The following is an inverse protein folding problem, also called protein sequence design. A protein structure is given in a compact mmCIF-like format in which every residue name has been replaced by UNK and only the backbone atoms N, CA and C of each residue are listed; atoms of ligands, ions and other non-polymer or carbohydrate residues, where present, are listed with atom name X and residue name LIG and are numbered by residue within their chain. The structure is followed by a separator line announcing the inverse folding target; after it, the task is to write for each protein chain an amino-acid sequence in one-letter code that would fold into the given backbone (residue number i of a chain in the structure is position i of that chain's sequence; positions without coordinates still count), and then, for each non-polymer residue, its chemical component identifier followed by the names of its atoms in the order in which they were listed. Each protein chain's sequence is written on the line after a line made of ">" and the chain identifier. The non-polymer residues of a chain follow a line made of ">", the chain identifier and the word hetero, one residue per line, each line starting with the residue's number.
data_IF_913817029331
#
_entry.id   IF_913817029331
#
_cell.length_a   1.000
_cell.length_b   1.000
_cell.length_c   1.000
_cell.angle_alpha   90.00
_cell.angle_beta   90.00
_cell.angle_gamma   90.00
#
_symmetry.space_group_name_H-M   'P 1'
#
loop_
_entity.id
_entity.type
_entity.pdbx_description
1 polymer ?
#
# COMPACT_ATOMS: atom_id res chain seq x y z
N UNK A 1 -26.28 -31.71 0.69
CA UNK A 1 -26.06 -30.20 0.55
C UNK A 1 -25.79 -29.14 1.47
N UNK A 2 -24.21 -29.49 2.33
CA UNK A 2 -24.09 -29.15 3.18
C UNK A 2 -23.62 -27.59 3.18
N UNK A 3 -24.00 -26.65 3.70
CA UNK A 3 -23.96 -25.27 3.70
C UNK A 3 -22.79 -25.14 4.39
N UNK A 4 -21.40 -24.93 3.77
CA UNK A 4 -20.25 -24.39 4.30
C UNK A 4 -20.19 -23.04 5.35
N UNK A 5 -20.46 -22.95 6.08
CA UNK A 5 -20.37 -21.63 6.79
C UNK A 5 -19.11 -20.96 6.44
N UNK A 6 -18.76 -20.05 6.13
CA UNK A 6 -17.94 -19.41 5.77
C UNK A 6 -17.73 -18.89 6.84
N UNK A 7 -16.39 -18.99 7.83
CA UNK A 7 -16.44 -18.02 9.03
C UNK A 7 -15.61 -17.09 8.37
N UNK A 8 -15.91 -15.90 8.69
CA UNK A 8 -15.36 -14.56 8.60
C UNK A 8 -14.24 -14.59 9.38
N UNK A 9 -12.85 -15.24 9.26
CA UNK A 9 -11.91 -14.73 9.96
C UNK A 9 -11.08 -13.62 9.75
N UNK A 10 -11.90 -12.42 10.47
CA UNK A 10 -11.15 -10.96 10.75
C UNK A 10 -9.60 -11.60 10.66
N UNK A 11 -8.65 -11.35 9.61
CA UNK A 11 -7.00 -11.20 9.14
C UNK A 11 -6.15 -10.90 10.41
N UNK A 12 -5.50 -11.19 10.79
CA UNK A 12 -4.38 -10.22 11.55
C UNK A 12 -3.89 -8.61 11.15
N UNK A 13 -4.16 -8.62 9.79
CA UNK A 13 -3.94 -7.67 8.65
C UNK A 13 -4.73 -6.81 8.73
N UNK A 14 -6.00 -6.73 9.31
CA UNK A 14 -7.48 -6.20 8.89
C UNK A 14 -6.99 -5.49 10.64
N UNK A 15 -6.94 -6.12 11.85
CA UNK A 15 -6.80 -5.45 12.77
C UNK A 15 -5.93 -4.90 12.94
N UNK A 16 -4.51 -4.95 12.56
CA UNK A 16 -3.40 -4.20 12.27
C UNK A 16 -3.69 -2.75 11.56
N UNK A 17 -4.22 -2.79 10.50
CA UNK A 17 -5.06 -1.77 9.32
C UNK A 17 -5.53 -1.07 11.12
N UNK A 18 -6.46 -1.41 11.19
CA UNK A 18 -8.13 -0.99 12.24
C UNK A 18 -6.88 -0.34 13.15
N UNK A 19 -6.33 -0.61 13.64
CA UNK A 19 -5.34 0.18 14.73
C UNK A 19 -4.56 1.04 14.13
N UNK A 20 -3.81 0.84 13.45
CA UNK A 20 -3.19 1.93 12.61
C UNK A 20 -3.77 3.21 12.13
N UNK A 21 -4.96 3.02 11.76
CA UNK A 21 -5.98 3.93 11.44
C UNK A 21 -6.58 4.61 12.36
N UNK A 22 -7.22 4.05 13.86
CA UNK A 22 -7.54 4.54 14.84
C UNK A 22 -6.25 5.38 15.40
N UNK A 23 -5.10 5.02 15.74
CA UNK A 23 -4.21 5.85 16.58
C UNK A 23 -3.78 6.44 15.79
N UNK A 24 -3.93 6.47 14.41
CA UNK A 24 -3.15 7.89 13.51
C UNK A 24 -3.98 8.74 13.59
N UNK A 25 -5.46 8.45 13.90
CA UNK A 25 -6.56 9.47 13.76
C UNK A 25 -6.41 10.39 14.96
N UNK A 26 -6.20 9.46 16.43
CA UNK A 26 -6.27 10.11 17.86
C UNK A 26 -4.75 10.97 17.57
N UNK A 27 -3.66 10.99 17.08
CA UNK A 27 -1.99 11.87 17.19
C UNK A 27 -3.30 13.13 16.41
N UNK A 28 -3.35 12.95 15.43
CA UNK A 28 -3.35 13.69 14.47
C UNK A 28 -4.71 14.90 15.40
N UNK A 29 -5.57 14.12 15.97
CA UNK A 29 -6.89 14.78 16.16
C UNK A 29 -6.44 16.11 17.76
N UNK A 30 -4.93 15.71 18.04
CA UNK A 30 -4.07 16.26 18.94
C UNK A 30 -3.34 17.87 18.97
N UNK A 31 -2.91 17.50 17.66
CA UNK A 31 -2.53 18.43 16.47
C UNK A 31 -3.62 19.67 16.29
N UNK A 32 -4.55 19.07 16.45
CA UNK A 32 -5.96 20.12 15.48
C UNK A 32 -6.23 19.88 14.40
N UNK A 33 -7.82 19.05 14.41
CA UNK A 33 -8.89 18.41 14.16
C UNK A 33 -9.49 19.35 12.95
N UNK A 34 -9.22 18.90 11.66
CA UNK A 34 -9.18 19.24 10.42
C UNK A 34 -9.75 17.81 9.78
N UNK A 35 -11.14 17.54 9.09
CA UNK A 35 -11.76 16.42 8.56
C UNK A 35 -10.56 16.00 7.42
N UNK A 36 -10.12 16.91 6.70
CA UNK A 36 -9.13 17.05 5.66
C UNK A 36 -7.67 16.33 6.08
N UNK A 37 -7.60 17.19 7.35
CA UNK A 37 -5.51 16.25 7.94
C UNK A 37 -6.41 14.79 8.23
N UNK A 38 -7.59 14.42 9.07
CA UNK A 38 -7.23 12.75 9.44
C UNK A 38 -8.07 11.98 8.18
N UNK A 39 -8.22 12.51 7.46
CA UNK A 39 -8.26 11.63 5.59
C UNK A 39 -6.47 10.93 5.54
N UNK A 40 -5.73 12.13 5.61
CA UNK A 40 -4.36 12.06 4.82
C UNK A 40 -3.62 11.08 6.37
N UNK A 41 -4.01 11.53 7.17
CA UNK A 41 -3.37 10.78 8.21
C UNK A 41 -4.16 9.21 8.40
N UNK A 42 -5.16 8.62 7.96
CA UNK A 42 -5.65 7.58 7.71
C UNK A 42 -5.22 6.72 6.34
N UNK A 43 -4.81 7.48 5.32
CA UNK A 43 -4.72 7.13 4.01
C UNK A 43 -3.28 6.71 4.67
N UNK A 44 -2.26 7.40 4.84
CA UNK A 44 -1.03 7.35 4.85
C UNK A 44 -0.67 5.53 6.22
N UNK A 45 -1.02 5.92 7.11
CA UNK A 45 -1.61 4.49 7.58
C UNK A 45 -2.16 3.62 7.16
N UNK A 46 -3.19 3.28 6.43
CA UNK A 46 -3.65 2.37 5.59
C UNK A 46 -2.57 1.69 4.47
N UNK A 47 -1.43 2.94 3.95
CA UNK A 47 -0.46 2.95 2.89
C UNK A 47 0.64 1.78 3.80
N UNK A 48 1.00 1.95 4.58
CA UNK A 48 1.95 1.39 5.23
C UNK A 48 1.91 0.05 5.74
N UNK A 49 0.53 -0.15 6.22
CA UNK A 49 0.29 -1.67 6.85
C UNK A 49 0.64 -2.76 5.56
N UNK A 50 1.75 -3.49 5.57
CA UNK A 50 2.05 -4.54 4.79
C UNK A 50 2.19 -5.49 5.31
N UNK A 51 1.92 -6.78 4.05
CA UNK A 51 2.61 -8.03 4.51
C UNK A 51 3.81 -8.35 5.11
N UNK A 52 5.02 -7.71 4.71
CA UNK A 52 6.18 -7.87 5.26
C UNK A 52 6.74 -6.46 5.84
N UNK A 53 7.93 -6.44 6.64
CA UNK A 53 8.65 -5.18 7.08
C UNK A 53 9.17 -4.26 5.68
N UNK A 54 9.68 -4.96 4.98
CA UNK A 54 10.74 -4.56 3.62
C UNK A 54 9.05 -4.11 2.47
N UNK A 55 8.20 -4.19 2.21
CA UNK A 55 7.27 -4.16 1.29
C UNK A 55 6.74 -2.85 2.03
N UNK A 56 6.65 -2.75 3.68
CA UNK A 56 6.08 -1.65 4.63
C UNK A 56 7.17 -0.45 4.09
N UNK A 57 8.45 -0.79 4.16
CA UNK A 57 9.15 0.72 4.32
C UNK A 57 9.50 0.91 2.50
N UNK A 58 9.01 -0.08 1.87
CA UNK A 58 8.87 0.61 0.17
C UNK A 58 8.04 1.10 0.11
N UNK A 59 6.79 0.60 0.77
CA UNK A 59 5.32 1.33 0.36
C UNK A 59 5.75 2.95 0.74
N UNK A 60 6.28 2.68 2.36
CA UNK A 60 6.24 4.21 2.78
C UNK A 60 7.28 5.43 2.00
N UNK A 61 8.02 4.75 1.80
CA UNK A 61 9.05 5.64 0.94
C UNK A 61 8.64 6.05 -0.35
N UNK A 62 7.73 5.02 -0.97
CA UNK A 62 7.39 5.37 -2.40
C UNK A 62 5.56 6.63 -2.38
N UNK A 63 5.59 6.33 -1.08
CA UNK A 63 4.30 7.19 -0.80
C UNK A 63 4.86 8.67 -0.69
N UNK A 64 5.90 8.82 0.20
CA UNK A 64 6.37 9.87 0.14
C UNK A 64 7.28 10.50 -0.91
N UNK A 65 7.70 9.83 -1.59
CA UNK A 65 8.01 10.60 -2.55
C UNK A 65 6.85 10.96 -3.89
N UNK A 66 6.01 9.78 -3.80
CA UNK A 66 4.61 10.11 -4.78
C UNK A 66 3.99 11.20 -4.05
N UNK A 67 3.42 11.34 -2.96
CA UNK A 67 3.03 12.67 -2.10
C UNK A 67 3.63 13.98 -2.07
N UNK A 68 5.12 14.06 -2.11
CA UNK A 68 5.92 15.26 -2.55
C UNK A 68 6.00 15.44 -4.51
N UNK A 69 5.71 14.21 -5.05
CA UNK A 69 5.36 14.74 -6.21
C UNK A 69 3.99 15.30 -6.72
N UNK A 70 2.68 14.93 -6.28
CA UNK A 70 1.81 15.23 -6.23
C UNK A 70 1.46 16.81 -5.83
N UNK A 71 2.03 16.81 -4.61
CA UNK A 71 2.25 18.30 -3.94
C UNK A 71 2.71 18.88 -5.12
N UNK A 72 3.80 19.31 -5.63
CA UNK A 72 4.53 20.06 -6.64
C UNK A 72 3.71 19.97 -7.87
N UNK A 73 3.00 19.37 -8.39
CA UNK A 73 2.50 19.26 -9.56
C UNK A 73 0.98 19.84 -9.18
N UNK A 74 0.33 19.56 -7.91
CA UNK A 74 -0.89 20.66 -7.68
C UNK A 74 -0.71 21.71 -7.48
N UNK A 75 0.70 21.96 -7.06
CA UNK A 75 1.13 23.54 -6.19
C UNK A 75 1.34 24.30 -7.86
N UNK A 76 2.34 23.93 -8.81
CA UNK A 76 2.91 24.47 -10.12
C UNK A 76 1.57 24.55 -10.93
N UNK A 77 0.71 23.63 -11.33
CA UNK A 77 -0.57 23.91 -11.96
C UNK A 77 -1.44 24.66 -11.40
N UNK A 78 -1.67 25.19 -10.36
CA UNK A 78 -2.47 26.12 -9.54
C UNK A 78 -1.49 27.29 -9.89
N UNK A 79 -0.93 27.28 -10.22
CA UNK A 79 0.17 29.07 -10.93
C UNK A 79 -0.33 29.25 -11.91
N UNK A 80 -0.97 28.51 -12.90
CA UNK A 80 -1.59 28.93 -14.02
C UNK A 80 -2.88 29.13 -13.60
N UNK A 81 -3.95 30.39 -14.65
CA UNK A 81 -4.59 30.71 -14.15
C UNK A 81 -5.86 29.51 -15.66
N UNK A 82 -5.82 28.46 -15.15
CA UNK A 82 -6.59 27.17 -16.11
C UNK A 82 -7.91 27.06 -14.63
N UNK A 83 -8.75 26.79 -15.66
CA UNK A 83 -9.47 25.79 -14.77
C UNK A 83 -9.61 24.86 -13.86
N UNK A 84 -10.44 24.87 -12.57
CA UNK A 84 -9.30 23.91 -11.52
C UNK A 84 -9.67 22.68 -12.19
N UNK A 85 -10.71 21.93 -12.55
CA UNK A 85 -11.39 20.60 -13.77
C UNK A 85 -9.71 20.12 -14.36
N UNK A 86 -9.26 21.05 -14.89
CA UNK A 86 -8.73 20.71 -16.15
C UNK A 86 -7.01 20.77 -15.72
N UNK A 87 -6.69 21.38 -14.28
CA UNK A 87 -5.94 21.47 -13.90
C UNK A 87 -5.27 20.28 -13.28
N UNK A 88 -6.50 19.73 -12.86
CA UNK A 88 -7.00 18.82 -11.62
C UNK A 88 -6.51 17.18 -12.71
N UNK A 89 -6.92 16.91 -14.13
CA UNK A 89 -6.82 15.90 -14.99
C UNK A 89 -5.22 16.24 -15.22
N UNK A 90 -4.66 17.27 -15.96
CA UNK A 90 -3.44 17.22 -16.01
C UNK A 90 -2.49 16.95 -14.60
N UNK A 91 -2.85 17.49 -14.03
CA UNK A 91 -2.15 16.57 -12.48
C UNK A 91 -2.05 15.14 -12.91
N UNK A 92 -3.27 14.72 -12.39
CA UNK A 92 -3.50 12.83 -12.56
C UNK A 92 -2.68 12.53 -13.67
N UNK A 93 -2.81 13.13 -14.90
CA UNK A 93 -2.04 12.07 -15.59
C UNK A 93 -0.44 12.61 -15.88
N UNK A 94 0.16 13.68 -15.53
CA UNK A 94 1.44 13.94 -14.71
C UNK A 94 2.00 13.19 -13.62
N UNK A 95 1.01 12.60 -12.53
CA UNK A 95 1.56 11.86 -11.78
C UNK A 95 1.40 10.17 -11.87
N UNK A 96 0.36 10.13 -12.97
CA UNK A 96 -0.04 8.43 -13.18
C UNK A 96 1.28 8.32 -14.21
N UNK A 97 1.74 8.89 -15.04
CA UNK A 97 2.94 9.22 -16.38
C UNK A 97 3.98 8.59 -15.31
N UNK A 98 4.49 9.28 -14.62
CA UNK A 98 5.93 9.26 -13.79
C UNK A 98 5.63 8.10 -12.87
N UNK A 99 4.77 7.51 -11.75
CA UNK A 99 4.63 6.23 -11.41
C UNK A 99 4.60 5.09 -12.76
N UNK A 100 4.60 5.30 -13.81
CA UNK A 100 4.27 4.13 -14.78
C UNK A 100 5.94 4.09 -15.74
N UNK A 101 6.56 5.50 -15.31
CA UNK A 101 7.91 5.68 -16.07
C UNK A 101 8.82 5.06 -15.11
N UNK A 102 9.18 4.86 -13.93
CA UNK A 102 9.80 4.80 -12.87
C UNK A 102 9.20 3.27 -12.49
N UNK A 103 8.38 2.64 -12.73
CA UNK A 103 7.95 1.36 -12.82
C UNK A 103 7.68 1.02 -11.22
N UNK A 104 6.95 2.29 -10.93
CA UNK A 104 6.50 1.90 -9.43
C UNK A 104 5.54 0.87 -8.58
N UNK A 105 5.42 -0.18 -7.97
CA UNK A 105 4.78 -1.29 -7.78
C UNK A 105 3.64 -0.94 -7.20
N UNK A 106 3.50 0.42 -6.20
CA UNK A 106 2.11 1.02 -5.46
C UNK A 106 1.22 1.90 -6.35
N UNK A 107 0.23 1.87 -5.61
CA UNK A 107 -1.18 2.62 -6.06
C UNK A 107 -0.72 3.88 -6.08
N UNK A 108 -0.64 5.23 -7.31
CA UNK A 108 -0.81 6.33 -7.63
C UNK A 108 -1.78 7.23 -6.65
N UNK A 109 -3.12 6.52 -5.74
CA UNK A 109 -4.18 6.99 -5.38
C UNK A 109 -4.19 8.06 -4.28
N UNK A 110 -2.95 7.92 -3.63
CA UNK A 110 -2.86 8.91 -2.31
C UNK A 110 -1.86 10.48 -3.31
N UNK A 111 -0.93 9.76 -3.95
CA UNK A 111 -0.43 11.29 -4.75
C UNK A 111 -1.99 11.90 -6.09
N UNK A 112 -2.17 11.39 -6.70
CA UNK A 112 -3.86 11.62 -7.13
C UNK A 112 -4.63 12.72 -6.26
N UNK A 113 -4.98 11.74 -4.97
CA UNK A 113 -5.89 12.79 -4.31
C UNK A 113 -5.30 14.13 -3.88
N UNK A 114 -4.08 14.26 -3.34
CA UNK A 114 -3.39 15.33 -3.56
C UNK A 114 -3.95 16.50 -4.46
N UNK A 115 -3.59 15.77 -5.32
CA UNK A 115 -3.64 16.97 -6.52
C UNK A 115 -4.85 17.15 -6.53
N UNK A 116 -5.59 16.45 -6.81
CA UNK A 116 -7.14 17.01 -6.20
C UNK A 116 -7.40 17.97 -5.73
N UNK A 117 -7.10 17.35 -4.41
CA UNK A 117 -7.66 18.34 -3.05
C UNK A 117 -6.94 19.69 -3.11
N UNK A 118 -5.55 19.54 -3.83
CA UNK A 118 -4.82 21.14 -4.16
C UNK A 118 -5.52 21.78 -4.87
N UNK A 119 -5.70 21.53 -5.74
CA UNK A 119 -6.53 22.07 -7.52
C UNK A 119 -7.90 22.36 -6.90
N UNK A 120 -8.41 22.09 -5.86
CA UNK A 120 -9.85 22.06 -5.91
C UNK A 120 -10.57 23.09 -4.94
N UNK A 121 -9.08 23.29 -3.91
CA UNK A 121 -8.96 24.38 -2.91
C UNK A 121 -9.19 25.35 -3.09
N UNK A 122 -9.77 26.54 -3.54
CA UNK A 122 -9.37 28.18 -4.10
C UNK A 122 -8.93 28.71 -2.56
N UNK A 123 -9.51 28.56 -1.41
CA UNK A 123 -9.52 29.38 -0.38
C UNK A 123 -8.34 29.40 0.76
N UNK A 124 -7.11 28.46 0.31
CA UNK A 124 -5.94 28.21 0.87
C UNK A 124 -4.39 28.16 0.16
N UNK A 125 -3.84 29.11 0.68
CA UNK A 125 -2.42 29.38 -0.38
C UNK A 125 -1.74 27.96 -0.57
N UNK A 126 -1.61 27.43 -1.93
CA UNK A 126 -1.46 25.92 -2.34
C UNK A 126 -0.25 25.83 -1.85
N UNK A 127 1.00 25.86 -1.27
CA UNK A 127 2.28 25.96 -0.82
C UNK A 127 2.26 25.46 0.59
N UNK A 128 1.20 26.19 1.34
CA UNK A 128 0.63 26.00 3.14
C UNK A 128 0.05 24.70 3.33
N UNK A 129 -1.17 24.32 2.47
CA UNK A 129 -1.83 23.38 2.50
C UNK A 129 -1.22 22.11 1.78
N UNK A 130 -0.30 22.31 0.84
CA UNK A 130 0.83 21.01 0.33
C UNK A 130 1.63 20.63 1.29
N UNK A 131 1.81 21.39 2.16
CA UNK A 131 3.20 20.93 2.96
C UNK A 131 2.18 20.34 4.22
N UNK A 132 0.75 20.62 4.37
CA UNK A 132 0.04 20.33 5.63
C UNK A 132 -0.80 18.72 5.44
N UNK A 133 -0.64 18.45 3.89
CA UNK A 133 -0.53 17.30 3.31
C UNK A 133 0.25 16.16 3.73
N UNK A 134 1.23 16.53 3.34
CA UNK A 134 2.59 15.92 3.37
C UNK A 134 2.72 15.49 4.91
N UNK A 135 2.91 16.87 5.78
CA UNK A 135 2.98 16.05 7.25
C UNK A 135 2.04 15.30 7.83
N UNK A 136 0.83 15.76 7.55
CA UNK A 136 -0.47 14.70 8.23
C UNK A 136 -0.47 12.83 7.55
N UNK A 137 0.13 13.13 6.18
CA UNK A 137 0.50 11.61 5.20
C UNK A 137 1.51 11.31 6.26
N UNK A 138 2.84 11.67 6.29
CA UNK A 138 4.11 11.44 6.81
C UNK A 138 3.65 10.94 8.24
N UNK A 139 2.90 11.58 8.88
CA UNK A 139 2.66 11.18 10.42
C UNK A 139 1.85 10.04 10.58
N UNK A 140 0.50 10.04 9.43
CA UNK A 140 0.05 8.64 9.08
C UNK A 140 1.14 7.34 8.99
N UNK A 141 2.03 7.47 7.97
CA UNK A 141 2.54 6.27 7.49
C UNK A 141 4.20 6.16 8.73
N UNK A 142 4.16 7.19 9.35
CA UNK A 142 5.46 6.71 10.80
C UNK A 142 4.54 5.37 11.54
N UNK A 143 2.82 6.24 11.63
CA UNK A 143 2.33 4.98 13.01
C UNK A 143 1.71 3.69 12.31
N UNK A 144 1.53 3.62 10.94
CA UNK A 144 1.22 2.91 10.24
C UNK A 144 2.17 1.77 10.45
N UNK A 145 3.71 2.05 10.05
CA UNK A 145 5.38 1.36 10.09
C UNK A 145 5.12 1.01 11.16
N UNK A 146 5.09 1.63 12.42
CA UNK A 146 5.13 1.52 13.56
C UNK A 146 4.36 0.17 14.49
N UNK A 147 3.36 0.22 13.88
CA UNK A 147 2.06 -1.12 14.59
C UNK A 147 2.36 -1.93 13.51
N UNK A 148 2.66 -2.32 12.03
CA UNK A 148 2.94 -3.07 11.53
C UNK A 148 4.29 -3.65 11.73
N UNK A 149 5.26 -3.22 12.39
CA UNK A 149 6.40 -3.61 12.99
C UNK A 149 6.42 -3.97 14.57
N UNK A 150 5.77 -3.22 15.39
CA UNK A 150 5.28 -3.92 16.95
C UNK A 150 4.35 -4.62 17.39
N UNK A 151 3.44 -5.07 16.51
CA UNK A 151 2.16 -5.87 16.27
C UNK A 151 2.28 -7.31 15.84
N UNK A 152 3.41 -7.95 15.88
CA UNK A 152 3.71 -9.22 15.07
C UNK A 152 4.22 -8.96 13.58
N UNK A 153 5.79 -9.12 13.65
CA UNK A 153 6.03 -9.03 12.75
C UNK A 153 6.15 -10.56 11.92
N UNK A 154 5.37 -10.66 11.00
CA UNK A 154 4.55 -11.57 10.46
C UNK A 154 6.19 -12.36 9.99
N UNK A 155 5.86 -13.43 10.62
CA UNK A 155 7.36 -14.30 10.27
C UNK A 155 6.74 -15.84 8.65
N UNK A 156 6.82 -15.12 8.21
CA UNK A 156 6.75 -15.74 6.76
C UNK A 156 6.92 -16.69 6.72
N UNK A 157 8.84 -17.04 7.59
CA UNK A 157 9.62 -17.96 7.14
C UNK A 157 8.83 -19.58 7.61
N UNK A 158 7.67 -19.60 8.58
CA UNK A 158 7.18 -20.75 8.83
C UNK A 158 6.33 -21.27 7.67
N UNK A 159 5.97 -20.56 6.92
CA UNK A 159 4.71 -20.54 6.14
C UNK A 159 5.40 -21.01 4.58
N UNK A 160 6.49 -20.62 4.18
CA UNK A 160 7.49 -20.47 3.29
C UNK A 160 8.29 -21.82 3.44
N UNK A 161 8.55 -22.11 5.15
CA UNK A 161 9.27 -23.40 4.88
C UNK A 161 8.39 -24.60 4.82
N UNK A 162 7.15 -24.98 4.90
CA UNK A 162 5.84 -25.42 4.91
C UNK A 162 5.27 -25.91 3.73
N UNK A 163 5.81 -24.69 2.83
CA UNK A 163 5.31 -25.18 1.40
C UNK A 163 6.63 -25.14 0.42
N UNK A 164 7.51 -24.82 1.31
CA UNK A 164 8.70 -25.39 0.20
C UNK A 164 8.72 -27.23 0.84
N UNK A 165 8.92 -27.28 1.96
CA UNK A 165 8.50 -29.22 2.09
C UNK A 165 7.98 -29.62 1.89
N UNK A 166 6.39 -29.40 1.32
CA UNK A 166 5.08 -29.82 0.68
C UNK A 166 5.91 -29.82 -0.94
N UNK A 167 6.36 -28.72 -1.63
CA UNK A 167 7.06 -29.18 -2.79
C UNK A 167 7.76 -30.06 -3.02
N UNK A 168 8.87 -29.98 -1.68
CA UNK A 168 9.94 -30.92 -2.24
C UNK A 168 9.29 -31.91 -1.83
N UNK A 169 8.43 -32.81 -1.06
CA UNK A 169 7.38 -34.22 -0.78
C UNK A 169 6.84 -34.63 -2.47
N UNK A 170 6.10 -33.06 -3.10
CA UNK A 170 5.58 -33.50 -4.46
C UNK A 170 6.33 -33.96 -5.47
N UNK A 171 7.59 -33.27 -5.69
CA UNK A 171 8.36 -33.50 -6.43
C UNK A 171 9.58 -34.76 -6.20
N UNK A 172 9.56 -34.99 -5.08
CA UNK A 172 9.77 -36.57 -4.83
C UNK A 172 9.28 -37.25 -5.17
N UNK A 173 7.88 -37.27 -4.79
CA UNK A 173 6.56 -38.58 -5.46
C UNK A 173 6.22 -38.18 -6.60
N UNK A 174 6.74 -37.49 -7.58
CA UNK A 174 6.46 -37.29 -8.63
C UNK A 174 7.88 -37.96 -9.96
N UNK A 175 9.20 -37.58 -9.07
CA UNK A 175 10.43 -38.34 -9.50
C UNK A 175 10.23 -39.97 -9.43
N UNK A 176 10.21 -40.02 -8.35
CA UNK A 176 9.53 -41.82 -7.75
C UNK A 176 8.68 -42.73 -9.08
N UNK A 177 7.72 -41.63 -9.46
CA UNK A 177 6.37 -42.25 -10.22
C UNK A 177 7.31 -42.38 -11.54
N UNK A 178 8.13 -41.62 -12.34
CA UNK A 178 8.53 -41.75 -13.09
C UNK A 178 9.75 -42.62 -13.41
N UNK A 179 10.30 -43.10 -12.22
CA UNK A 179 11.60 -44.27 -11.96
C UNK A 179 10.48 -45.56 -12.15
N UNK A 180 10.08 -45.61 -11.11
CA UNK A 180 9.09 -46.60 -11.12
C UNK A 180 8.36 -47.08 -12.80
N UNK A 181 7.94 -45.95 -13.53
CA UNK A 181 7.44 -46.41 -14.67
C UNK A 181 8.40 -46.47 -15.81
N UNK A 182 9.48 -46.50 -15.19
CA UNK A 182 10.47 -46.89 -16.33
C UNK A 182 10.69 -48.64 -16.53
N UNK A 183 10.12 -49.44 -15.29
CA UNK A 183 10.94 -50.75 -15.17
C UNK A 183 9.37 -51.86 -15.85
N UNK A 184 8.89 -51.12 -16.69
CA UNK A 184 8.09 -51.60 -17.40
C UNK A 184 8.11 -51.93 -18.94
N UNK A 185 9.51 -52.12 -19.32
CA UNK A 185 10.07 -52.78 -20.49
C UNK A 185 9.92 -54.06 -20.77
N UNK A 186 8.89 -54.68 -21.17
CA UNK A 186 8.87 -56.22 -21.47
C UNK A 186 10.37 -56.57 -22.46
N UNK A 187 10.83 -57.18 -21.80
CA UNK A 187 12.25 -57.81 -22.21
C UNK A 187 12.09 -58.41 -23.63
N UNK A 188 12.10 -58.72 -24.98
CA UNK A 188 12.22 -58.69 -25.98
C UNK A 188 12.96 -60.51 -25.83
N UNK A 189 12.13 -61.43 -26.04
CA UNK A 189 12.03 -62.90 -26.18
C UNK A 189 12.80 -63.76 -27.74
#
# INVERSE_FOLDING_TARGET
>A
MEKKRSRMHIGLRTIKTVMAVIISMIIVEFYGSTTSKLIFAMLGAMAAVQLNFKESLESCITQIVGVLFGAMAGVLLRCFPVHPLVATGLGMIFVITFYNAFKIRYSPSLPCFIVVMICTSPEVQPMTYAFGRIWDTAIGLCIGMLINTLIFPYDNSRQIRLTAESLDKELLSFLENMFDGDDILPHPG
#
